data_IF_285507811709
#
_entry.id   IF_285507811709
#
_cell.length_a   1.000
_cell.length_b   1.000
_cell.length_c   1.000
_cell.angle_alpha   90.00
_cell.angle_beta   90.00
_cell.angle_gamma   90.00
#
_symmetry.space_group_name_H-M   'P 1'
#
loop_
_entity.id
_entity.type
_entity.pdbx_description
1 polymer ?
#
# COMPACT_ATOMS: atom_id res chain seq x y z
N UNK A 1 -13.26 -5.69 -12.89
CA UNK A 1 -12.66 -5.61 -13.75
C UNK A 1 -11.40 -6.71 -13.16
N UNK A 2 -11.24 -7.69 -12.83
CA UNK A 2 -9.74 -8.24 -12.62
C UNK A 2 -8.76 -8.30 -13.52
N UNK A 3 -7.87 -7.52 -12.67
CA UNK A 3 -6.62 -7.23 -13.14
C UNK A 3 -5.68 -8.47 -13.03
N UNK A 4 -4.50 -9.09 -14.03
CA UNK A 4 -4.03 -9.78 -13.32
C UNK A 4 -3.97 -10.36 -11.91
N UNK A 5 -4.08 -11.69 -11.68
CA UNK A 5 -3.80 -12.46 -10.22
C UNK A 5 -2.49 -12.09 -10.25
N UNK A 6 -1.89 -12.17 -11.11
CA UNK A 6 -0.32 -12.36 -10.58
C UNK A 6 0.32 -11.28 -10.70
N UNK A 7 -0.26 -9.97 -10.57
CA UNK A 7 0.54 -8.60 -10.95
C UNK A 7 1.64 -8.35 -9.75
N UNK A 8 1.44 -8.97 -8.41
CA UNK A 8 2.56 -9.01 -7.16
C UNK A 8 3.21 -9.89 -7.56
N UNK A 9 3.75 -11.02 -8.27
CA UNK A 9 4.59 -11.87 -8.68
C UNK A 9 5.73 -11.11 -9.67
N UNK A 10 5.11 -10.12 -10.95
CA UNK A 10 5.95 -9.27 -11.49
C UNK A 10 6.62 -8.01 -10.57
N UNK A 11 5.78 -7.77 -10.06
CA UNK A 11 6.53 -6.53 -9.15
C UNK A 11 7.59 -6.74 -8.16
N UNK A 12 7.69 -8.00 -7.40
CA UNK A 12 8.47 -8.52 -6.59
C UNK A 12 9.51 -9.16 -7.17
N UNK A 13 9.39 -9.71 -7.96
CA UNK A 13 10.82 -10.09 -9.10
C UNK A 13 11.20 -9.01 -9.44
N UNK A 14 10.78 -7.80 -9.94
CA UNK A 14 11.70 -6.85 -10.73
C UNK A 14 12.63 -5.86 -10.11
N UNK A 15 11.41 -5.59 -8.68
CA UNK A 15 12.14 -4.73 -7.66
C UNK A 15 13.16 -5.27 -6.38
N UNK A 16 13.72 -7.29 -6.97
CA UNK A 16 14.53 -7.78 -6.24
C UNK A 16 15.71 -7.67 -7.44
N UNK A 17 15.63 -7.35 -8.14
CA UNK A 17 16.57 -7.57 -9.50
C UNK A 17 18.25 -6.07 -8.58
N UNK A 18 19.05 -6.84 -9.02
CA UNK A 18 19.83 -5.83 -7.64
C UNK A 18 20.37 -4.88 -9.20
N UNK A 19 20.46 -5.03 -10.68
CA UNK A 19 20.41 -3.91 -11.43
C UNK A 19 19.32 -2.63 -11.20
N UNK A 20 18.17 -2.76 -11.22
CA UNK A 20 16.95 -2.14 -10.35
C UNK A 20 17.04 -1.61 -8.91
N UNK A 21 17.45 -2.28 -8.35
CA UNK A 21 17.62 -1.73 -7.01
C UNK A 21 18.71 -0.59 -6.71
N UNK A 22 19.90 -0.90 -7.15
CA UNK A 22 20.99 0.42 -7.80
C UNK A 22 20.38 1.40 -8.64
N UNK A 23 19.59 1.40 -9.72
CA UNK A 23 19.12 2.28 -10.32
C UNK A 23 17.99 3.38 -9.49
N UNK A 24 17.43 2.63 -8.64
CA UNK A 24 16.87 3.58 -7.62
C UNK A 24 17.23 3.41 -6.15
N UNK A 25 18.81 3.51 -6.31
CA UNK A 25 19.32 4.03 -5.00
C UNK A 25 18.42 2.82 -3.32
N UNK A 26 18.28 1.84 -4.15
CA UNK A 26 17.55 1.22 -2.78
C UNK A 26 18.48 -0.35 -2.35
N UNK A 27 18.42 -0.93 -1.41
CA UNK A 27 19.35 -1.37 -0.82
C UNK A 27 20.85 -1.10 -0.42
N UNK A 28 21.14 -0.22 -0.41
CA UNK A 28 22.30 0.74 -0.41
C UNK A 28 23.39 -0.14 0.84
N UNK A 29 22.81 -0.67 1.75
CA UNK A 29 23.38 -1.33 2.36
C UNK A 29 23.64 -2.66 2.83
N UNK A 30 22.91 -3.44 2.11
CA UNK A 30 22.70 -4.79 1.83
C UNK A 30 22.05 -5.30 2.90
N UNK A 31 21.04 -4.94 2.72
CA UNK A 31 20.04 -5.72 3.77
C UNK A 31 19.74 -7.09 3.48
N UNK A 32 19.60 -7.53 4.61
CA UNK A 32 19.93 -9.34 4.48
C UNK A 32 18.29 -9.76 4.10
N UNK A 33 17.34 -9.12 3.86
CA UNK A 33 16.21 -9.40 3.80
C UNK A 33 15.59 -8.75 1.92
N UNK A 34 14.39 -10.07 1.39
CA UNK A 34 14.67 -9.32 -0.29
C UNK A 34 13.28 -8.29 -0.02
N UNK A 35 12.89 -7.34 -1.06
CA UNK A 35 11.92 -6.37 -1.28
C UNK A 35 10.63 -7.22 -1.40
N UNK A 36 9.54 -6.60 -0.42
CA UNK A 36 8.09 -7.60 -0.28
C UNK A 36 7.13 -6.25 -0.59
N UNK A 37 6.13 -7.13 -0.68
CA UNK A 37 4.80 -5.89 -0.70
C UNK A 37 4.22 -5.22 0.44
N UNK A 38 4.29 -6.22 1.57
CA UNK A 38 3.47 -6.30 3.12
C UNK A 38 5.06 -6.81 3.68
N UNK A 39 4.48 -6.27 4.54
CA UNK A 39 5.58 -6.74 5.94
C UNK A 39 4.51 -7.34 7.07
N UNK A 40 4.14 -8.72 7.12
CA UNK A 40 3.41 -9.47 8.14
C UNK A 40 3.86 -9.07 9.34
N UNK A 41 5.45 -8.79 9.58
CA UNK A 41 6.06 -8.36 11.25
C UNK A 41 5.27 -7.20 11.41
N UNK A 42 5.09 -6.25 11.01
CA UNK A 42 4.37 -4.83 11.04
C UNK A 42 3.10 -4.67 11.29
N UNK A 43 2.44 -6.13 10.76
CA UNK A 43 1.05 -5.98 10.43
C UNK A 43 0.35 -6.57 11.91
N UNK A 44 1.28 -7.66 12.36
CA UNK A 44 1.46 -8.26 13.55
C UNK A 44 1.27 -7.51 15.09
N UNK A 45 1.77 -6.72 14.54
CA UNK A 45 2.70 -5.93 16.30
C UNK A 45 2.26 -4.12 15.64
N UNK A 46 0.71 -4.22 15.15
CA UNK A 46 0.31 -2.74 14.65
C UNK A 46 -0.52 -2.19 15.84
N UNK A 47 -0.50 -1.39 16.62
CA UNK A 47 -1.68 -1.41 17.95
C UNK A 47 -2.65 -0.14 17.81
N UNK A 48 -2.05 0.94 17.17
CA UNK A 48 -2.83 2.49 17.18
C UNK A 48 -4.17 2.31 16.05
N UNK A 49 -5.45 1.58 16.32
CA UNK A 49 -6.30 1.84 15.61
C UNK A 49 -7.25 2.20 15.81
N UNK A 50 -7.78 3.44 15.70
CA UNK A 50 -9.27 4.06 15.84
C UNK A 50 -10.11 3.78 15.41
N UNK A 51 -11.16 3.73 16.12
CA UNK A 51 -12.77 2.69 15.26
C UNK A 51 -13.23 3.81 14.53
N UNK A 52 -12.44 5.06 14.15
CA UNK A 52 -13.33 5.96 13.20
C UNK A 52 -11.99 7.26 13.03
N UNK A 53 -12.27 7.65 12.10
CA UNK A 53 -11.36 8.88 11.75
C UNK A 53 -12.17 10.39 10.82
N UNK A 54 -13.56 10.26 11.60
CA UNK A 54 -14.75 11.23 11.52
C UNK A 54 -14.09 12.25 12.07
N UNK A 55 -13.48 12.39 13.39
CA UNK A 55 -12.83 13.63 14.13
C UNK A 55 -12.15 14.55 13.20
N UNK A 56 -10.83 13.26 12.82
CA UNK A 56 -9.80 13.86 12.31
C UNK A 56 -10.35 14.99 10.98
N UNK A 57 -11.14 14.24 10.27
CA UNK A 57 -11.73 14.30 8.72
C UNK A 57 -12.54 16.18 9.13
N UNK A 58 -13.59 15.78 10.11
CA UNK A 58 -14.05 17.09 10.48
C UNK A 58 -12.88 18.20 10.90
N UNK A 59 -12.14 18.03 11.37
CA UNK A 59 -10.82 18.89 11.49
C UNK A 59 -10.38 19.60 10.43
N UNK A 60 -10.15 18.89 9.04
CA UNK A 60 -9.47 19.42 8.15
C UNK A 60 -10.54 19.67 7.21
N UNK A 61 -11.71 19.46 7.00
CA UNK A 61 -12.86 20.47 6.69
C UNK A 61 -12.69 21.65 7.28
N UNK A 62 -12.42 21.83 8.44
CA UNK A 62 -12.65 23.40 9.27
C UNK A 62 -11.55 24.22 8.83
N UNK A 63 -10.47 23.43 8.63
CA UNK A 63 -9.38 24.21 7.96
C UNK A 63 -9.22 24.65 6.25
N UNK A 64 -10.41 24.25 6.11
CA UNK A 64 -10.84 24.90 4.93
C UNK A 64 -10.02 23.78 3.54
N UNK A 65 -9.42 22.76 3.98
CA UNK A 65 -9.16 21.86 3.13
C UNK A 65 -10.13 20.74 2.10
N UNK A 66 -10.38 20.72 0.97
CA UNK A 66 -11.01 19.91 0.06
C UNK A 66 -10.47 18.24 0.54
N UNK A 67 -11.80 17.58 0.63
CA UNK A 67 -11.33 15.63 0.81
C UNK A 67 -12.20 15.36 -0.22
N UNK A 68 -11.36 14.36 -0.82
CA UNK A 68 -12.26 13.88 -1.63
C UNK A 68 -12.03 12.05 -1.72
N UNK A 69 -13.34 11.72 -0.90
CA UNK A 69 -13.10 10.42 -0.86
C UNK A 69 -14.60 9.31 -1.89
N UNK A 70 -13.59 8.17 -2.30
CA UNK A 70 -13.55 7.55 -3.14
C UNK A 70 -13.53 6.01 -3.10
N UNK A 71 -15.13 5.41 -3.36
CA UNK A 71 -15.01 3.98 -3.26
C UNK A 71 -15.52 3.38 -4.80
N UNK A 72 -14.93 2.58 -5.38
CA UNK A 72 -15.06 1.22 -6.58
C UNK A 72 -16.32 0.87 -6.33
N UNK A 73 -17.36 0.72 -6.30
CA UNK A 73 -18.20 -0.64 -6.58
C UNK A 73 -17.86 -1.24 -7.44
N UNK A 74 -17.70 -2.58 -6.54
CA UNK A 74 -17.23 -3.91 -7.66
C UNK A 74 -18.77 -4.15 -7.16
N UNK A 75 -19.61 -4.27 -8.85
CA UNK A 75 -21.04 -4.61 -9.06
C UNK A 75 -20.96 -5.80 -8.74
N UNK A 76 -20.65 -7.29 -8.28
CA UNK A 76 -20.99 -8.40 -8.49
C UNK A 76 -22.30 -8.44 -8.57
N UNK A 77 -22.85 -8.59 -9.75
CA UNK A 77 -24.28 -9.06 -10.37
C UNK A 77 -23.48 -9.36 -11.74
N UNK A 78 -22.94 -11.32 -11.40
CA UNK A 78 -22.61 -12.17 -12.24
C UNK A 78 -23.61 -13.58 -11.69
N UNK A 79 -24.62 -13.54 -11.95
CA UNK A 79 -25.83 -14.28 -11.78
C UNK A 79 -25.72 -15.34 -10.41
#
# INVERSE_FOLDING_TARGET
>A
MFGDPCTNHYVSSYLNRPDVQRALHANTTGLGYPWMDCSQHVFDNWKDSPETMLPSIKKLISSGTRIWLYRYMCSANYV
#
